data_IF_004137599288
#
_entry.id   IF_004137599288
#
_cell.length_a   1.000
_cell.length_b   1.000
_cell.length_c   1.000
_cell.angle_alpha   90.00
_cell.angle_beta   90.00
_cell.angle_gamma   90.00
#
_symmetry.space_group_name_H-M   'P 1'
#
loop_
_entity.id
_entity.type
_entity.pdbx_description
1 polymer ?
#
# COMPACT_ATOMS: atom_id res chain seq x y z
N UNK A 1 -66.33 31.32 -37.08
CA UNK A 1 -65.94 30.71 -35.74
C UNK A 1 -64.94 29.94 -35.80
N UNK A 2 -63.83 29.64 -36.74
CA UNK A 2 -62.64 28.09 -36.92
C UNK A 2 -61.14 29.12 -36.93
N UNK A 3 -60.58 30.18 -36.52
CA UNK A 3 -59.64 30.46 -37.05
C UNK A 3 -58.47 30.81 -35.24
N UNK A 4 -59.23 30.61 -34.36
CA UNK A 4 -58.51 31.04 -33.18
C UNK A 4 -57.44 29.70 -32.46
N UNK A 5 -57.60 28.95 -33.42
CA UNK A 5 -56.91 27.43 -31.61
C UNK A 5 -55.54 27.17 -32.61
N UNK A 6 -54.96 27.77 -33.56
CA UNK A 6 -54.23 26.71 -34.29
C UNK A 6 -52.47 27.51 -34.06
N UNK A 7 -53.03 28.83 -33.59
CA UNK A 7 -51.68 30.02 -32.94
C UNK A 7 -50.99 29.29 -31.65
N UNK A 8 -51.57 28.82 -30.80
CA UNK A 8 -51.18 28.99 -29.71
C UNK A 8 -50.73 27.64 -29.60
N UNK A 9 -50.68 26.37 -30.33
CA UNK A 9 -50.39 25.21 -30.61
C UNK A 9 -48.62 24.96 -30.72
N UNK A 10 -48.21 26.22 -31.77
CA UNK A 10 -46.93 26.33 -32.09
C UNK A 10 -46.12 27.06 -31.09
N UNK A 11 -46.55 27.87 -30.28
CA UNK A 11 -45.96 28.43 -29.25
C UNK A 11 -45.44 27.54 -28.49
N UNK A 12 -46.16 26.45 -27.74
CA UNK A 12 -45.58 25.47 -26.39
C UNK A 12 -44.64 24.60 -26.87
N UNK A 13 -44.29 24.36 -28.23
CA UNK A 13 -43.14 23.27 -28.64
C UNK A 13 -41.95 23.68 -28.52
N UNK A 14 -41.44 25.57 -28.94
CA UNK A 14 -40.63 25.73 -29.09
C UNK A 14 -39.95 26.30 -27.75
N UNK A 15 -40.54 26.57 -26.74
CA UNK A 15 -40.35 26.64 -25.22
C UNK A 15 -39.81 25.42 -24.45
N UNK A 16 -40.25 24.32 -24.70
CA UNK A 16 -39.67 22.71 -24.34
C UNK A 16 -37.91 22.64 -24.88
N UNK A 17 -37.84 23.12 -26.45
CA UNK A 17 -36.46 22.20 -26.57
C UNK A 17 -35.12 23.59 -26.19
N UNK A 18 -35.79 24.79 -25.74
CA UNK A 18 -34.31 25.33 -25.03
C UNK A 18 -34.03 25.03 -23.85
N UNK A 19 -34.96 24.80 -22.53
CA UNK A 19 -34.00 24.53 -21.29
C UNK A 19 -33.93 22.90 -20.87
N UNK A 20 -33.66 22.05 -22.40
CA UNK A 20 -32.66 20.89 -22.13
C UNK A 20 -31.51 20.99 -22.11
N UNK A 21 -30.90 22.02 -22.59
CA UNK A 21 -29.38 21.97 -22.89
C UNK A 21 -28.35 22.58 -21.78
N UNK A 22 -29.22 22.67 -20.71
CA UNK A 22 -27.73 23.43 -19.69
C UNK A 22 -27.62 22.41 -18.83
N UNK A 23 -27.93 21.12 -18.21
CA UNK A 23 -27.71 20.49 -17.67
C UNK A 23 -26.32 19.47 -18.19
N UNK A 24 -26.29 19.27 -19.68
CA UNK A 24 -25.13 18.03 -19.98
C UNK A 24 -23.59 18.96 -20.49
N UNK A 25 -23.74 19.99 -19.97
CA UNK A 25 -22.69 21.07 -19.95
C UNK A 25 -21.49 21.63 -18.95
N UNK A 26 -22.50 20.66 -17.55
CA UNK A 26 -21.83 20.93 -15.72
C UNK A 26 -21.28 19.57 -15.81
N UNK A 27 -21.45 18.84 -16.21
CA UNK A 27 -20.69 17.60 -15.70
C UNK A 27 -19.31 16.98 -16.32
N UNK A 28 -19.10 17.60 -17.50
CA UNK A 28 -17.60 17.26 -17.59
C UNK A 28 -16.71 18.44 -17.38
N UNK A 29 -16.62 19.13 -16.92
CA UNK A 29 -16.24 19.92 -16.19
C UNK A 29 -15.51 19.76 -14.29
N UNK A 30 -16.01 18.48 -13.95
CA UNK A 30 -15.70 18.15 -12.54
C UNK A 30 -14.83 16.98 -11.86
N UNK A 31 -14.04 16.59 -13.43
CA UNK A 31 -13.73 15.26 -13.53
C UNK A 31 -12.49 15.48 -13.65
N UNK A 32 -11.05 15.93 -13.31
CA UNK A 32 -9.81 15.84 -13.40
C UNK A 32 -9.07 17.00 -13.40
N UNK A 33 -8.74 17.64 -12.46
CA UNK A 33 -8.16 19.13 -12.03
C UNK A 33 -6.76 18.55 -11.58
N UNK A 34 -6.34 17.29 -11.35
CA UNK A 34 -4.76 17.06 -11.58
C UNK A 34 -4.82 15.52 -11.56
N UNK A 35 -3.45 15.49 -12.10
CA UNK A 35 -2.74 14.11 -12.17
C UNK A 35 -1.30 13.92 -11.39
N UNK A 36 -1.40 13.35 -10.66
CA UNK A 36 0.35 12.58 -10.35
C UNK A 36 0.79 11.80 -10.74
N UNK A 37 2.06 10.68 -11.00
CA UNK A 37 2.41 9.95 -11.13
C UNK A 37 3.49 9.22 -10.24
N UNK A 38 3.28 8.15 -10.00
CA UNK A 38 4.35 7.00 -8.89
C UNK A 38 4.59 6.33 -9.14
N UNK A 39 5.99 5.54 -8.76
CA UNK A 39 6.79 4.65 -8.96
C UNK A 39 6.77 4.36 -7.55
N UNK A 40 6.72 2.57 -7.21
CA UNK A 40 7.10 1.95 -6.40
C UNK A 40 8.01 1.74 -6.74
N UNK A 41 8.91 1.25 -5.89
CA UNK A 41 10.68 0.12 -5.90
C UNK A 41 10.67 -0.78 -4.42
N UNK A 42 11.50 -1.92 -4.84
CA UNK A 42 11.98 -2.63 -3.59
C UNK A 42 13.14 -2.05 -3.34
N UNK A 43 13.61 -2.57 -2.50
CA UNK A 43 15.46 -2.53 -1.98
C UNK A 43 16.45 -2.60 -3.25
N UNK A 44 16.02 -3.53 -3.99
CA UNK A 44 17.11 -3.56 -5.37
C UNK A 44 16.31 -2.81 -6.05
N UNK A 45 15.80 -1.70 -6.09
CA UNK A 45 15.21 -0.56 -7.75
C UNK A 45 14.42 -1.23 -8.42
N UNK A 46 14.04 -2.47 -7.87
CA UNK A 46 13.06 -3.04 -8.51
C UNK A 46 11.41 -2.62 -8.89
N UNK A 47 10.58 -2.16 -9.80
CA UNK A 47 9.63 -1.78 -9.53
C UNK A 47 8.71 -3.00 -9.02
N UNK A 48 8.06 -2.67 -7.80
CA UNK A 48 6.69 -3.69 -7.17
C UNK A 48 5.30 -3.55 -7.82
N UNK A 49 5.28 -4.56 -8.58
CA UNK A 49 3.93 -4.48 -9.20
C UNK A 49 2.50 -4.98 -8.24
N UNK A 50 1.68 -4.82 -8.57
CA UNK A 50 -0.18 -5.14 -7.84
C UNK A 50 -0.29 -4.60 -6.27
N UNK A 51 0.35 -3.46 -6.23
CA UNK A 51 0.17 -2.54 -4.94
C UNK A 51 -1.01 -2.14 -5.17
N UNK A 52 -1.85 -2.13 -3.70
CA UNK A 52 -3.38 -1.32 -3.76
C UNK A 52 -2.43 0.05 -3.05
N UNK A 53 -3.08 1.02 -3.97
CA UNK A 53 -2.58 2.17 -3.83
C UNK A 53 -3.95 2.97 -2.71
N UNK A 54 -4.00 3.11 -1.96
CA UNK A 54 -5.09 4.11 -1.28
C UNK A 54 -4.64 5.52 -0.60
N UNK A 55 -5.49 6.58 -0.96
CA UNK A 55 -5.21 7.90 -0.85
C UNK A 55 -6.71 8.20 -0.07
N UNK A 56 -6.42 8.64 1.52
CA UNK A 56 -6.95 9.49 2.69
C UNK A 56 -8.39 8.29 2.48
N UNK A 57 -7.77 6.66 2.63
CA UNK A 57 -8.82 5.87 3.01
C UNK A 57 -9.42 5.19 1.89
N UNK A 58 -9.36 5.85 0.55
CA UNK A 58 -9.81 5.18 -1.04
C UNK A 58 -8.88 4.25 -1.52
N UNK A 59 -9.11 3.19 -2.22
CA UNK A 59 -8.70 2.75 -3.30
C UNK A 59 -8.41 3.90 -4.64
N UNK A 60 -7.53 4.41 -4.71
CA UNK A 60 -7.26 5.29 -5.91
C UNK A 60 -6.41 4.62 -7.41
N UNK A 61 -5.20 3.73 -6.61
CA UNK A 61 -4.70 2.96 -7.73
C UNK A 61 -4.26 1.39 -7.55
N UNK A 62 -3.97 0.63 -8.63
CA UNK A 62 -2.86 -0.64 -7.95
C UNK A 62 -1.68 -0.50 -9.42
N UNK A 63 -0.34 -0.63 -8.70
CA UNK A 63 0.77 -0.35 -9.68
C UNK A 63 0.67 -1.50 -10.37
N UNK A 64 1.37 -1.04 -11.63
CA UNK A 64 1.74 -2.02 -12.86
C UNK A 64 2.76 -3.06 -12.74
N UNK A 65 3.02 -3.48 -13.80
CA UNK A 65 3.94 -4.88 -13.52
C UNK A 65 5.50 -3.84 -13.35
N UNK A 66 5.74 -2.46 -13.78
CA UNK A 66 6.69 -1.86 -13.03
C UNK A 66 6.44 -0.98 -12.48
N UNK A 67 5.77 -1.33 -10.94
CA UNK A 67 5.43 -0.43 -10.03
C UNK A 67 4.88 0.54 -10.28
N UNK A 68 4.71 1.38 -11.41
CA UNK A 68 4.02 2.57 -11.47
C UNK A 68 2.72 2.54 -11.48
N UNK A 69 1.91 3.46 -11.09
CA UNK A 69 0.61 4.28 -10.95
C UNK A 69 0.50 5.65 -11.04
N UNK A 70 -0.90 6.12 -11.05
CA UNK A 70 -1.33 6.72 -11.64
C UNK A 70 -2.80 7.76 -10.47
N UNK A 71 -2.39 8.63 -9.74
CA UNK A 71 -3.63 9.04 -9.03
C UNK A 71 -4.07 10.49 -9.40
N UNK A 72 -5.24 10.18 -9.60
CA UNK A 72 -6.32 10.97 -10.31
C UNK A 72 -6.98 12.31 -9.31
N UNK A 73 -6.86 13.19 -9.12
CA UNK A 73 -7.57 14.37 -8.32
C UNK A 73 -8.82 15.06 -8.38
N UNK A 74 -9.44 15.39 -7.88
CA UNK A 74 -10.31 16.79 -8.33
C UNK A 74 -10.18 18.03 -7.59
N UNK A 75 -10.55 18.94 -8.02
CA UNK A 75 -10.29 20.15 -7.81
C UNK A 75 -10.15 20.76 -6.42
N UNK A 76 -11.45 20.15 -5.89
CA UNK A 76 -11.52 20.26 -4.26
C UNK A 76 -10.80 19.36 -3.20
N UNK A 77 -9.85 18.97 -3.93
CA UNK A 77 -8.81 17.90 -3.86
C UNK A 77 -6.97 18.56 -3.71
N UNK A 78 -7.52 19.34 -4.57
CA UNK A 78 -5.71 20.02 -4.69
C UNK A 78 -5.71 21.46 -4.29
N UNK A 79 -7.55 21.71 -4.20
CA UNK A 79 -7.45 23.25 -3.40
C UNK A 79 -6.96 23.59 -2.26
N UNK A 80 -6.08 24.97 -2.12
CA UNK A 80 -5.45 24.80 -0.75
C UNK A 80 -4.02 24.20 -0.32
N UNK A 81 -3.69 23.34 -1.29
CA UNK A 81 -2.17 22.34 -0.82
C UNK A 81 -2.65 21.64 0.45
N UNK A 82 -3.61 21.11 0.06
CA UNK A 82 -3.80 19.80 0.91
C UNK A 82 -2.94 18.52 1.22
N UNK A 83 -3.21 18.55 2.33
CA UNK A 83 -2.28 17.33 3.26
C UNK A 83 -3.19 16.14 2.51
N UNK A 84 -2.45 14.78 1.91
CA UNK A 84 -2.94 13.57 1.59
C UNK A 84 -1.99 12.58 2.22
N UNK A 85 -3.02 11.51 2.40
CA UNK A 85 -2.25 10.01 3.36
C UNK A 85 -2.05 9.41 2.32
N UNK A 86 -1.15 8.74 1.46
CA UNK A 86 -0.81 7.59 0.90
C UNK A 86 -0.90 6.64 2.16
N UNK A 87 -1.51 4.98 1.85
CA UNK A 87 -1.38 3.91 1.83
C UNK A 87 -0.91 2.64 1.52
N UNK A 88 0.27 2.00 1.41
CA UNK A 88 0.69 1.04 0.10
C UNK A 88 0.66 0.03 0.96
N UNK A 89 -0.29 -1.41 0.40
CA UNK A 89 -0.34 -2.58 1.02
C UNK A 89 -0.45 -3.33 -0.37
N UNK A 90 0.79 -4.54 0.00
CA UNK A 90 0.69 -6.00 -0.61
C UNK A 90 0.69 -6.75 0.46
N UNK A 91 0.49 -8.21 0.26
CA UNK A 91 1.00 -9.48 0.54
C UNK A 91 2.31 -9.75 0.51
N UNK A 92 2.64 -10.19 1.82
CA UNK A 92 4.35 -10.41 1.81
C UNK A 92 4.76 -8.61 2.15
N UNK A 93 4.90 -7.84 2.16
CA UNK A 93 5.45 -6.52 2.06
C UNK A 93 5.14 -5.73 2.85
N UNK A 94 6.12 -4.80 3.40
CA UNK A 94 5.66 -4.15 4.86
C UNK A 94 4.90 -2.69 4.01
N UNK A 95 3.60 -2.91 5.23
CA UNK A 95 2.88 -1.35 4.92
C UNK A 95 3.56 0.00 4.89
N UNK A 96 3.09 0.49 3.92
CA UNK A 96 4.08 1.86 3.70
C UNK A 96 2.79 3.00 4.08
N UNK A 97 3.04 4.13 5.01
CA UNK A 97 2.04 5.58 5.36
C UNK A 97 2.77 6.76 5.23
N UNK A 98 2.62 7.24 4.19
CA UNK A 98 3.17 8.53 4.29
C UNK A 98 2.21 9.70 4.02
N UNK A 99 2.76 11.34 3.91
CA UNK A 99 1.89 12.05 4.07
C UNK A 99 2.81 12.53 2.73
N UNK A 100 1.95 13.47 1.60
CA UNK A 100 2.37 14.00 0.22
C UNK A 100 1.63 14.89 0.54
N UNK A 101 1.51 16.44 -0.55
CA UNK A 101 1.09 17.42 -1.09
C UNK A 101 0.65 17.25 -2.98
N UNK A 102 0.06 17.37 -3.23
CA UNK A 102 0.00 17.63 -4.88
C UNK A 102 0.49 18.86 -5.24
N UNK A 103 1.54 18.20 -6.19
CA UNK A 103 2.55 19.15 -6.70
C UNK A 103 2.41 18.66 -8.48
N UNK A 104 1.71 19.45 -8.86
CA UNK A 104 1.80 19.35 -10.96
C UNK A 104 3.26 19.18 -10.86
N UNK A 105 3.20 18.05 -12.00
CA UNK A 105 3.94 17.27 -12.38
C UNK A 105 5.26 17.13 -11.60
N UNK A 106 5.47 16.77 -10.47
CA UNK A 106 6.07 15.84 -9.35
C UNK A 106 5.83 14.01 -9.57
N UNK A 107 6.55 13.85 -9.06
CA UNK A 107 6.76 12.07 -9.00
C UNK A 107 6.64 11.68 -8.07
N UNK A 108 5.88 10.66 -7.40
CA UNK A 108 5.95 10.21 -6.00
C UNK A 108 6.83 8.70 -6.39
N UNK A 109 7.92 8.61 -5.51
CA UNK A 109 9.22 7.75 -5.20
C UNK A 109 8.99 6.94 -3.81
N UNK A 110 8.14 5.80 -4.14
CA UNK A 110 7.83 4.76 -2.55
C UNK A 110 8.92 3.68 -2.72
N UNK A 111 9.41 3.71 -1.70
CA UNK A 111 9.73 2.10 -1.14
C UNK A 111 9.20 1.50 -0.27
N UNK A 112 8.92 0.37 -0.61
CA UNK A 112 8.94 -0.75 -0.21
C UNK A 112 9.46 -2.19 0.05
N UNK A 113 10.07 -2.57 1.15
CA UNK A 113 10.52 -4.38 1.79
C UNK A 113 9.48 -5.58 1.84
N UNK A 114 10.23 -6.36 1.02
CA UNK A 114 9.55 -7.05 1.07
C UNK A 114 9.80 -7.97 2.67
N UNK A 115 9.00 -8.62 3.09
CA UNK A 115 9.61 -9.54 4.70
C UNK A 115 10.65 -10.08 4.27
N UNK A 116 10.96 -11.03 3.10
CA UNK A 116 12.02 -11.54 2.76
C UNK A 116 13.39 -10.88 2.85
N UNK A 117 13.36 -9.75 2.14
CA UNK A 117 14.36 -9.11 2.29
C UNK A 117 14.72 -8.33 3.46
N UNK A 118 13.82 -8.02 4.41
CA UNK A 118 13.50 -7.60 5.86
C UNK A 118 14.58 -8.71 6.70
N UNK A 119 14.07 -10.09 6.50
CA UNK A 119 14.79 -11.34 7.07
C UNK A 119 16.09 -11.07 6.70
N UNK A 120 16.39 -11.42 5.45
CA UNK A 120 17.77 -11.29 4.88
C UNK A 120 18.51 -10.69 5.41
N UNK A 121 17.99 -9.27 5.41
CA UNK A 121 18.86 -8.24 6.31
C UNK A 121 18.82 -8.70 8.16
N UNK A 122 18.23 -9.25 8.22
CA UNK A 122 18.31 -9.48 9.53
C UNK A 122 19.28 -10.46 9.88
N UNK A 123 19.36 -11.48 8.86
CA UNK A 123 20.43 -12.96 8.98
C UNK A 123 21.78 -12.27 8.71
N UNK A 124 22.36 -10.97 7.72
CA UNK A 124 23.32 -10.50 7.68
C UNK A 124 23.61 -9.95 9.20
N UNK A 125 22.87 -9.46 9.81
CA UNK A 125 23.37 -8.73 11.16
C UNK A 125 23.49 -9.62 12.15
N UNK A 126 22.83 -10.56 11.95
CA UNK A 126 23.17 -12.13 13.00
C UNK A 126 24.42 -12.43 13.02
N UNK A 127 24.77 -12.79 11.84
CA UNK A 127 26.25 -12.97 11.46
C UNK A 127 27.24 -11.87 11.72
N UNK A 128 26.84 -10.94 11.62
CA UNK A 128 27.69 -9.75 11.99
C UNK A 128 27.85 -9.96 13.66
N UNK A 129 26.73 -10.05 14.19
CA UNK A 129 26.64 -10.18 15.89
C UNK A 129 25.99 -9.06 15.99
N UNK A 130 25.19 -8.23 15.25
CA UNK A 130 25.06 -6.77 15.54
C UNK A 130 23.29 -7.24 16.14
N UNK A 131 23.01 -7.94 17.31
CA UNK A 131 21.87 -8.83 17.38
C UNK A 131 20.64 -7.65 17.49
N UNK A 132 20.98 -6.64 18.37
CA UNK A 132 20.10 -5.63 18.48
C UNK A 132 19.69 -4.61 17.00
N UNK A 133 20.29 -4.53 16.24
CA UNK A 133 19.57 -4.21 15.42
C UNK A 133 18.98 -5.36 14.20
N UNK A 134 19.54 -6.25 14.55
CA UNK A 134 18.99 -7.89 14.10
C UNK A 134 17.43 -7.76 14.16
N UNK A 135 17.22 -7.39 15.67
CA UNK A 135 16.02 -8.29 16.24
C UNK A 135 15.14 -6.59 15.96
N UNK A 136 15.50 -5.76 15.38
CA UNK A 136 15.06 -4.55 14.90
C UNK A 136 13.90 -4.76 13.46
N UNK A 137 14.67 -5.76 12.89
CA UNK A 137 13.89 -5.74 11.71
C UNK A 137 13.21 -6.96 11.65
N UNK A 138 13.65 -8.15 12.14
CA UNK A 138 12.55 -9.11 12.52
C UNK A 138 11.55 -8.90 13.13
N UNK A 139 11.29 -7.82 14.20
CA UNK A 139 10.51 -7.12 14.37
C UNK A 139 9.58 -6.28 13.95
N UNK A 140 10.10 -5.94 12.83
CA UNK A 140 9.17 -5.59 11.15
C UNK A 140 8.60 -6.37 10.31
N UNK A 141 9.60 -7.37 10.21
CA UNK A 141 8.98 -8.88 9.61
C UNK A 141 8.23 -9.61 10.56
N UNK A 142 7.89 -9.50 11.42
CA UNK A 142 6.87 -10.61 12.28
C UNK A 142 5.69 -10.18 12.12
N UNK A 143 5.41 -8.21 11.84
CA UNK A 143 3.85 -7.96 11.30
C UNK A 143 3.74 -8.19 9.89
N UNK A 144 4.58 -8.67 9.08
CA UNK A 144 3.63 -9.00 8.00
C UNK A 144 3.52 -10.38 7.98
N UNK A 145 1.80 -10.38 7.11
CA UNK A 145 1.52 -11.64 7.01
C UNK A 145 2.52 -12.77 6.15
N UNK A 146 2.76 -14.08 6.55
CA UNK A 146 3.30 -14.75 6.29
C UNK A 146 4.82 -14.58 6.67
N UNK A 147 5.30 -14.02 7.50
CA UNK A 147 7.13 -14.02 7.71
C UNK A 147 6.94 -14.26 9.64
N UNK A 148 5.98 -14.39 9.47
CA UNK A 148 6.44 -13.93 11.55
C UNK A 148 6.61 -15.70 11.99
N UNK A 149 6.22 -16.41 11.46
CA UNK A 149 6.99 -17.57 12.34
C UNK A 149 8.71 -17.64 11.81
N UNK A 150 8.99 -17.20 11.03
CA UNK A 150 10.37 -17.21 10.50
C UNK A 150 11.13 -16.30 11.28
N UNK A 151 10.69 -14.84 11.27
CA UNK A 151 11.14 -14.12 12.36
C UNK A 151 11.14 -14.74 13.60
N UNK A 152 10.25 -15.20 14.43
CA UNK A 152 10.58 -15.98 15.76
C UNK A 152 11.30 -17.16 15.54
N UNK A 153 11.38 -17.56 14.99
CA UNK A 153 12.67 -18.40 14.63
C UNK A 153 14.35 -17.79 14.16
N UNK A 154 14.03 -16.64 13.56
CA UNK A 154 15.49 -16.26 13.77
C UNK A 154 15.80 -15.29 15.22
N UNK A 155 14.93 -15.02 15.71
CA UNK A 155 14.70 -14.47 17.40
C UNK A 155 15.65 -15.75 18.26
N UNK A 156 14.90 -16.60 17.95
CA UNK A 156 15.55 -18.08 18.87
C UNK A 156 16.97 -18.12 18.32
N UNK A 157 17.19 -17.94 17.37
CA UNK A 157 18.73 -18.00 16.59
C UNK A 157 19.23 -16.87 17.75
N UNK A 158 18.88 -15.78 17.97
CA UNK A 158 19.80 -14.60 18.38
C UNK A 158 19.67 -15.20 19.87
N UNK A 159 18.94 -15.47 20.57
CA UNK A 159 19.07 -15.60 22.08
C UNK A 159 19.81 -16.88 22.19
N UNK A 160 19.73 -17.80 21.74
CA UNK A 160 20.74 -18.88 21.61
C UNK A 160 22.07 -18.50 21.46
N UNK A 161 22.38 -17.79 20.46
CA UNK A 161 24.19 -16.97 20.11
C UNK A 161 24.19 -16.28 21.59
N UNK A 162 23.03 -15.66 22.11
CA UNK A 162 23.27 -15.10 23.53
C UNK A 162 23.50 -15.59 24.70
N UNK A 163 23.36 -16.93 24.75
CA UNK A 163 23.70 -18.13 25.67
C UNK A 163 22.45 -18.17 26.40
N UNK A 164 21.26 -17.43 26.29
CA UNK A 164 19.64 -17.73 26.86
C UNK A 164 19.50 -18.77 26.36
N UNK A 165 19.70 -20.01 26.42
CA UNK A 165 19.00 -21.34 25.86
C UNK A 165 17.68 -21.36 26.14
N UNK A 166 17.14 -21.14 27.67
CA UNK A 166 15.57 -21.06 27.82
C UNK A 166 14.80 -20.09 26.89
N UNK A 167 14.73 -18.52 26.86
CA UNK A 167 14.33 -17.90 26.17
C UNK A 167 14.18 -18.49 24.41
N UNK A 168 15.07 -19.11 23.86
CA UNK A 168 15.60 -19.75 22.71
C UNK A 168 14.51 -21.13 22.66
N UNK A 169 14.17 -22.07 23.47
CA UNK A 169 13.53 -22.56 23.66
C UNK A 169 12.04 -22.70 23.80
N UNK A 170 11.82 -21.43 24.62
CA UNK A 170 10.64 -21.04 24.54
C UNK A 170 9.87 -20.14 23.45
N UNK A 171 10.83 -19.52 22.75
CA UNK A 171 10.13 -18.89 21.45
C UNK A 171 10.00 -20.17 20.72
N UNK A 172 10.44 -21.39 20.11
CA UNK A 172 10.76 -21.93 19.32
C UNK A 172 9.60 -23.08 19.79
N UNK A 173 8.80 -23.39 20.71
CA UNK A 173 7.74 -23.88 21.15
C UNK A 173 6.50 -23.65 20.78
N UNK A 174 6.62 -21.65 20.68
CA UNK A 174 5.45 -21.04 20.02
C UNK A 174 5.02 -21.95 18.32
N UNK A 175 6.27 -22.05 17.76
CA UNK A 175 5.70 -22.70 16.58
C UNK A 175 5.95 -24.39 16.41
N UNK A 176 5.91 -25.02 17.27
CA UNK A 176 5.87 -26.48 17.43
C UNK A 176 4.74 -27.25 16.40
N UNK A 177 3.94 -26.40 16.62
CA UNK A 177 2.40 -27.03 15.83
C UNK A 177 2.50 -27.41 14.34
N UNK A 178 3.73 -26.36 13.95
CA UNK A 178 4.39 -26.51 12.71
C UNK A 178 5.28 -27.74 12.00
N UNK A 179 4.87 -29.05 11.72
CA UNK A 179 5.83 -29.95 11.65
C UNK A 179 6.79 -29.38 10.44
N UNK A 180 8.17 -28.86 11.48
CA UNK A 180 9.13 -28.04 10.17
C UNK A 180 10.77 -28.63 11.25
N UNK A 181 11.34 -29.33 10.58
CA UNK A 181 12.46 -30.25 10.46
C UNK A 181 13.66 -29.53 11.60
N UNK A 182 13.47 -28.43 10.68
CA UNK A 182 14.50 -27.41 11.07
C UNK A 182 13.84 -27.01 13.18
N UNK A 183 13.02 -26.81 13.09
CA UNK A 183 12.72 -26.03 14.59
C UNK A 183 12.98 -27.44 15.55
N UNK A 184 12.54 -28.60 14.90
CA UNK A 184 12.48 -29.98 15.76
C UNK A 184 13.93 -30.34 16.28
N UNK A 185 14.92 -30.35 15.18
CA UNK A 185 16.73 -30.16 14.99
C UNK A 185 16.66 -28.97 15.76
N UNK A 186 16.88 -27.89 15.86
CA UNK A 186 17.05 -26.88 16.55
C UNK A 186 16.77 -27.30 18.41
N UNK A 187 15.33 -27.39 18.53
CA UNK A 187 14.87 -28.10 20.31
C UNK A 187 15.96 -29.07 20.43
N UNK A 188 16.59 -29.90 19.39
CA UNK A 188 17.25 -31.02 20.19
C UNK A 188 18.71 -30.10 20.86
N UNK A 189 19.21 -29.22 19.98
CA UNK A 189 20.49 -28.90 20.12
C UNK A 189 20.32 -28.12 21.61
N UNK A 190 19.02 -27.54 21.82
CA UNK A 190 19.28 -26.89 23.04
C UNK A 190 19.04 -27.73 24.40
N UNK A 191 18.10 -29.02 24.41
CA UNK A 191 18.35 -29.81 25.20
C UNK A 191 19.48 -31.00 25.64
#
# INVERSE_FOLDING_TARGET
>A
MKRGIRICIKISIIIVLVTGCSSVWSKKYKDDAGVMYGMIYDGNEEGVPAVSVKVNGWLKAVSDGQGRFILKFLYADIKDKKEHRIELEKEGYEKVKEVFYYEPMSLLHIRMESGEDILKEAESLIDEKEYGKAEEFIDRAIKIEGYRDEGFYLKAVIKYKEGKKEEAAELLEKLKEKDNESIKSFLRKLN
#
